data_IF_836885079673
#
_entry.id   IF_836885079673
#
_cell.length_a   1.000
_cell.length_b   1.000
_cell.length_c   1.000
_cell.angle_alpha   90.00
_cell.angle_beta   90.00
_cell.angle_gamma   90.00
#
_symmetry.space_group_name_H-M   'P 1'
#
loop_
_entity.id
_entity.type
_entity.pdbx_description
1 polymer ?
#
# COMPACT_ATOMS: atom_id res chain seq x y z
N UNK A 1 19.56 -8.02 -4.87
CA UNK A 1 18.80 -7.20 -4.84
C UNK A 1 17.56 -7.31 -3.94
N UNK A 2 17.69 -6.75 -2.65
CA UNK A 2 16.79 -7.03 -1.73
C UNK A 2 15.00 -6.27 -2.04
N UNK A 3 14.23 -7.97 -2.83
CA UNK A 3 12.91 -7.42 -3.28
C UNK A 3 12.03 -7.18 -2.01
N UNK A 4 11.37 -5.70 -1.98
CA UNK A 4 10.47 -5.78 -1.19
C UNK A 4 9.49 -6.23 -1.42
N UNK A 5 8.68 -6.99 -0.68
CA UNK A 5 7.31 -7.41 -0.72
C UNK A 5 6.17 -6.03 -0.52
N UNK A 6 5.07 -5.91 -1.49
CA UNK A 6 4.33 -5.00 -1.43
C UNK A 6 3.09 -5.35 -1.82
N UNK A 7 2.20 -4.80 -1.29
CA UNK A 7 0.61 -4.82 -1.45
C UNK A 7 -0.27 -3.50 -1.56
N UNK A 8 -0.74 -3.77 -2.71
CA UNK A 8 -1.65 -2.64 -3.29
C UNK A 8 -3.15 -2.96 -3.19
N UNK A 9 -3.79 -2.07 -2.65
CA UNK A 9 -5.16 -1.74 -2.59
C UNK A 9 -6.11 -0.97 -3.53
N UNK A 10 -6.45 -0.63 -4.23
CA UNK A 10 -7.10 0.01 -4.99
C UNK A 10 -8.16 0.06 -5.14
N UNK A 11 -9.25 0.63 -4.40
CA UNK A 11 -10.32 1.00 -3.77
C UNK A 11 -11.00 2.06 -4.21
N UNK A 12 -12.19 2.24 -4.86
CA UNK A 12 -12.97 3.50 -5.30
C UNK A 12 -12.49 4.78 -4.56
N UNK A 13 -12.57 4.47 -3.62
CA UNK A 13 -13.06 5.66 -2.11
C UNK A 13 -11.13 6.01 -1.72
N UNK A 14 -10.48 5.01 -1.62
CA UNK A 14 -8.93 4.95 -1.29
C UNK A 14 -8.05 4.26 -1.76
N UNK A 15 -6.89 4.60 -1.77
CA UNK A 15 -5.43 4.09 -2.22
C UNK A 15 -5.02 3.33 -1.21
N UNK A 16 -4.54 2.43 -0.32
CA UNK A 16 -3.09 2.14 0.24
C UNK A 16 -2.48 0.78 -0.07
N UNK A 17 -1.01 1.16 0.35
CA UNK A 17 -0.04 0.38 0.23
C UNK A 17 0.63 -0.16 1.80
N UNK A 18 0.55 -1.37 1.55
CA UNK A 18 1.36 -2.24 2.74
C UNK A 18 2.67 -2.86 1.85
N UNK A 19 3.76 -2.60 2.79
CA UNK A 19 4.87 -2.62 3.06
C UNK A 19 5.11 -3.80 3.75
N UNK A 20 5.80 -5.40 3.50
CA UNK A 20 5.74 -6.28 4.10
C UNK A 20 6.91 -5.98 5.51
N UNK A 21 6.71 -6.47 6.60
CA UNK A 21 7.28 -6.03 7.81
C UNK A 21 7.95 -4.23 8.25
N UNK A 22 6.83 -3.37 7.46
CA UNK A 22 6.77 -1.87 7.72
C UNK A 22 5.58 -1.82 7.82
N UNK A 23 4.06 -2.55 7.69
CA UNK A 23 2.76 -2.27 7.47
C UNK A 23 2.40 -1.47 6.62
N UNK A 24 0.98 -0.41 6.85
CA UNK A 24 0.50 0.14 6.01
C UNK A 24 1.34 1.70 5.77
N UNK A 25 2.28 1.81 4.90
CA UNK A 25 2.82 3.08 4.29
C UNK A 25 2.34 4.20 4.09
N UNK A 26 0.88 4.06 3.03
CA UNK A 26 -0.03 4.41 2.29
C UNK A 26 -1.24 4.38 2.80
N UNK A 27 -2.36 5.56 2.90
CA UNK A 27 -3.63 5.24 3.05
C UNK A 27 -4.26 6.82 2.57
N UNK A 28 -4.34 6.84 1.16
CA UNK A 28 -4.95 8.17 0.79
C UNK A 28 -6.35 8.42 0.59
N UNK A 29 -7.26 9.22 -0.14
CA UNK A 29 -8.48 9.40 -0.62
C UNK A 29 -7.86 8.91 -2.17
N UNK A 30 -8.70 8.36 -2.88
CA UNK A 30 -8.60 8.24 -4.08
C UNK A 30 -9.57 8.88 -5.06
N UNK A 31 -9.04 10.09 -5.05
CA UNK A 31 -9.74 11.50 -5.53
C UNK A 31 -8.52 11.76 -6.91
#
# INVERSE_FOLDING_TARGET
MFSKSIGIDLGTANVLIYVKDEGVVLNEPAV
#
